data_IF_434520406080
#
_entry.id   IF_434520406080
#
_cell.length_a   1.000
_cell.length_b   1.000
_cell.length_c   1.000
_cell.angle_alpha   90.00
_cell.angle_beta   90.00
_cell.angle_gamma   90.00
#
_symmetry.space_group_name_H-M   'P 1'
#
loop_
_entity.id
_entity.type
_entity.pdbx_description
1 polymer ?
#
# COMPACT_ATOMS: atom_id res chain seq x y z
N UNK A 1 -18.76 -27.69 -37.75
CA UNK A 1 -17.99 -27.99 -36.39
C UNK A 1 -16.82 -27.68 -36.57
N UNK A 2 -15.78 -27.44 -37.23
CA UNK A 2 -14.28 -26.51 -37.44
C UNK A 2 -14.44 -25.22 -37.32
N UNK A 3 -15.55 -24.29 -37.58
CA UNK A 3 -16.18 -23.36 -37.08
C UNK A 3 -15.86 -22.68 -36.02
N UNK A 4 -16.99 -23.53 -35.29
CA UNK A 4 -17.29 -23.77 -33.67
C UNK A 4 -16.19 -23.84 -32.59
N UNK A 5 -15.05 -24.73 -33.13
CA UNK A 5 -13.82 -25.06 -32.14
C UNK A 5 -12.85 -24.08 -32.54
N UNK A 6 -12.83 -23.19 -33.62
CA UNK A 6 -11.82 -22.48 -33.60
C UNK A 6 -12.30 -20.89 -32.55
N UNK A 7 -13.87 -20.59 -33.20
CA UNK A 7 -14.26 -19.99 -31.91
C UNK A 7 -14.42 -19.98 -30.57
N UNK A 8 -14.54 -21.01 -29.96
CA UNK A 8 -14.38 -21.40 -28.77
C UNK A 8 -12.53 -21.23 -28.17
N UNK A 9 -11.69 -21.51 -29.07
CA UNK A 9 -10.53 -21.56 -28.99
C UNK A 9 -9.83 -19.73 -28.80
N UNK A 10 -10.18 -19.14 -29.43
CA UNK A 10 -10.39 -17.84 -29.90
C UNK A 10 -10.93 -16.81 -28.21
N UNK A 11 -12.31 -17.33 -27.74
CA UNK A 11 -12.98 -16.37 -26.92
C UNK A 11 -12.06 -17.13 -25.72
N UNK A 12 -11.44 -18.54 -25.37
CA UNK A 12 -9.98 -19.44 -24.61
C UNK A 12 -8.87 -18.27 -24.36
N UNK A 13 -8.16 -17.62 -25.18
CA UNK A 13 -7.14 -17.46 -24.96
C UNK A 13 -6.99 -15.55 -24.66
N UNK A 14 -8.65 -15.08 -24.63
CA UNK A 14 -8.55 -13.39 -24.35
C UNK A 14 -8.54 -13.74 -22.34
N UNK A 15 -8.40 -14.62 -22.05
CA UNK A 15 -8.38 -15.06 -20.73
C UNK A 15 -6.34 -14.87 -20.45
N UNK A 16 -5.85 -14.66 -21.04
CA UNK A 16 -4.31 -14.88 -20.68
C UNK A 16 -3.70 -13.98 -21.21
N UNK A 17 -4.26 -12.94 -21.57
CA UNK A 17 -3.44 -11.80 -22.22
C UNK A 17 -3.45 -10.68 -21.29
N UNK A 18 -3.85 -10.40 -20.19
CA UNK A 18 -3.67 -9.24 -19.00
C UNK A 18 -2.90 -9.07 -17.62
N UNK A 19 -1.91 -8.62 -17.81
CA UNK A 19 -0.92 -8.69 -16.71
C UNK A 19 -1.36 -7.93 -15.43
N UNK A 20 -1.48 -8.53 -14.41
CA UNK A 20 -2.15 -8.09 -13.17
C UNK A 20 -1.31 -7.88 -12.05
N UNK A 21 -1.30 -6.38 -11.44
CA UNK A 21 -0.27 -5.89 -10.09
C UNK A 21 -0.95 -5.85 -9.01
N UNK A 22 -1.12 -6.15 -8.31
CA UNK A 22 -1.85 -6.46 -7.03
C UNK A 22 -0.96 -5.78 -5.43
N UNK A 23 -1.64 -4.92 -5.10
CA UNK A 23 -1.23 -4.84 -3.83
C UNK A 23 -1.98 -4.68 -2.41
N UNK A 24 -1.21 -5.59 -1.08
CA UNK A 24 -1.92 -5.79 -0.27
C UNK A 24 -1.56 -5.14 1.21
N UNK A 25 -2.26 -5.25 2.20
CA UNK A 25 -1.28 -5.32 3.39
C UNK A 25 -0.99 -6.87 3.87
N UNK A 26 0.26 -6.94 3.71
CA UNK A 26 0.79 -8.23 4.23
C UNK A 26 0.87 -7.97 6.09
N UNK A 27 1.13 -7.34 6.45
CA UNK A 27 1.33 -7.31 7.99
C UNK A 27 0.40 -5.78 8.50
N UNK A 28 -0.95 -6.00 8.89
CA UNK A 28 -1.40 -5.26 9.45
C UNK A 28 -0.20 -3.82 10.54
N UNK A 29 -0.86 -2.58 10.58
CA UNK A 29 0.49 -1.74 11.12
C UNK A 29 0.56 -1.86 12.90
N UNK A 30 1.03 -2.42 13.19
CA UNK A 30 1.12 -2.16 14.96
C UNK A 30 2.04 -1.36 15.77
N UNK A 31 1.61 -0.70 16.94
CA UNK A 31 2.20 0.43 17.38
C UNK A 31 2.49 -0.29 18.09
N UNK A 32 4.51 0.35 18.12
CA UNK A 32 5.33 -0.40 19.51
C UNK A 32 5.55 1.30 20.15
N UNK A 33 5.70 1.31 21.51
CA UNK A 33 6.63 2.18 22.30
C UNK A 33 7.88 1.98 22.00
N UNK A 34 9.00 3.19 21.11
CA UNK A 34 9.80 2.93 21.10
C UNK A 34 10.89 3.98 21.35
N UNK A 35 11.29 3.65 22.64
CA UNK A 35 12.32 4.33 23.15
C UNK A 35 13.78 4.12 22.45
N UNK A 36 13.61 5.03 21.01
CA UNK A 36 14.75 5.47 20.59
C UNK A 36 14.71 6.99 20.88
N UNK A 37 16.42 6.85 21.19
CA UNK A 37 17.37 7.91 21.48
C UNK A 37 17.38 9.10 20.30
N UNK A 38 16.77 8.74 18.97
CA UNK A 38 16.69 9.73 17.91
C UNK A 38 15.00 10.47 17.60
N UNK A 39 13.87 9.29 18.10
CA UNK A 39 12.83 10.05 18.06
C UNK A 39 12.46 10.87 19.41
N UNK A 40 11.84 12.00 19.44
CA UNK A 40 11.49 12.76 20.62
C UNK A 40 11.00 11.70 21.88
N UNK A 41 10.99 11.78 22.85
CA UNK A 41 11.07 11.12 23.64
C UNK A 41 9.41 10.55 23.74
N UNK A 42 8.53 11.30 23.20
CA UNK A 42 7.25 11.02 23.08
C UNK A 42 6.74 10.52 22.12
N UNK A 43 7.43 10.10 21.26
CA UNK A 43 6.75 9.62 20.03
C UNK A 43 6.67 7.99 20.14
N UNK A 44 5.43 7.99 18.99
CA UNK A 44 4.81 6.05 19.20
C UNK A 44 4.90 5.79 18.00
N UNK A 45 5.67 4.89 17.22
CA UNK A 45 5.72 4.44 16.03
C UNK A 45 4.95 2.92 15.38
N UNK A 46 4.13 3.37 14.69
CA UNK A 46 3.25 2.22 13.80
C UNK A 46 3.92 1.63 12.99
N UNK A 47 4.09 0.16 12.56
CA UNK A 47 4.85 -0.01 11.64
C UNK A 47 4.03 -1.54 11.15
N UNK A 48 3.93 -1.16 9.85
CA UNK A 48 3.43 -2.69 9.01
C UNK A 48 4.05 -2.67 7.48
N UNK A 49 3.44 -3.71 6.97
CA UNK A 49 4.07 -4.36 5.81
C UNK A 49 2.89 -4.07 4.34
N UNK A 50 3.33 -3.87 3.46
CA UNK A 50 3.10 -3.66 2.15
C UNK A 50 3.28 -4.91 1.28
N UNK A 51 2.66 -5.17 0.51
CA UNK A 51 3.20 -6.12 -0.21
C UNK A 51 2.53 -6.15 -1.86
N UNK A 52 3.91 -6.02 -2.84
CA UNK A 52 3.66 -6.02 -4.16
C UNK A 52 3.69 -6.99 -5.14
N UNK A 53 3.19 -7.63 -5.69
CA UNK A 53 2.92 -9.02 -5.95
C UNK A 53 2.67 -9.26 -7.74
N UNK A 54 2.99 -9.08 -8.99
CA UNK A 54 2.33 -9.07 -10.21
C UNK A 54 2.59 -10.66 -10.56
N UNK A 55 1.31 -11.44 -11.46
CA UNK A 55 1.43 -12.13 -11.87
C UNK A 55 1.90 -12.80 -13.43
N UNK A 56 2.95 -11.74 -13.78
CA UNK A 56 3.57 -11.90 -15.11
C UNK A 56 4.88 -10.73 -15.09
N UNK A 57 5.83 -11.20 -13.68
CA UNK A 57 7.16 -10.58 -14.22
C UNK A 57 7.77 -10.12 -15.18
N UNK A 58 7.57 -10.73 -16.25
CA UNK A 58 8.16 -10.41 -18.21
C UNK A 58 7.55 -8.67 -18.44
N UNK A 59 6.16 -9.20 -18.60
CA UNK A 59 5.29 -7.82 -18.96
C UNK A 59 5.56 -6.52 -17.76
N UNK A 60 5.59 -6.95 -16.53
CA UNK A 60 5.53 -6.10 -15.58
C UNK A 60 7.02 -5.46 -14.80
N UNK A 61 8.23 -5.86 -15.62
CA UNK A 61 9.07 -5.55 -15.30
C UNK A 61 9.77 -4.16 -15.78
N UNK A 62 10.32 -4.06 -14.68
CA UNK A 62 10.71 -2.24 -14.96
C UNK A 62 9.51 -1.03 -14.92
N UNK A 63 8.25 -1.63 -14.61
CA UNK A 63 7.27 -0.93 -14.34
C UNK A 63 7.39 -0.26 -13.12
N UNK A 64 6.79 1.27 -12.58
CA UNK A 64 7.18 1.56 -11.55
C UNK A 64 5.73 2.20 -10.55
N UNK A 65 5.72 1.34 -9.77
CA UNK A 65 4.67 1.58 -8.91
C UNK A 65 4.70 2.94 -7.21
N UNK A 66 3.99 3.72 -7.19
CA UNK A 66 4.06 4.90 -6.39
C UNK A 66 3.26 5.02 -5.49
N UNK A 67 3.71 5.35 -4.26
CA UNK A 67 2.79 5.06 -2.97
C UNK A 67 2.39 6.74 -2.35
N UNK A 68 1.78 7.18 -2.53
CA UNK A 68 1.28 8.41 -1.40
C UNK A 68 0.19 8.08 -0.30
N UNK A 69 0.48 9.00 0.56
CA UNK A 69 -0.11 9.16 2.09
C UNK A 69 -0.21 10.24 1.90
N UNK A 70 -1.90 10.49 2.41
CA UNK A 70 -1.81 12.20 3.08
C UNK A 70 -1.20 12.62 4.42
N UNK A 71 -0.85 13.73 4.39
CA UNK A 71 -0.01 14.60 5.32
C UNK A 71 -0.34 14.40 6.39
N UNK A 72 -1.88 13.82 6.89
CA UNK A 72 -2.40 13.43 8.19
C UNK A 72 -3.47 12.47 7.97
N UNK A 73 -3.17 11.69 9.03
CA UNK A 73 -4.96 10.88 9.10
C UNK A 73 -5.40 10.77 10.54
N UNK A 74 -6.64 10.37 10.56
CA UNK A 74 -7.22 10.13 11.82
C UNK A 74 -6.95 8.53 11.95
N UNK A 75 -6.94 8.25 13.23
CA UNK A 75 -6.91 6.95 13.91
C UNK A 75 -7.88 6.53 15.35
N UNK A 76 -8.06 5.99 15.76
CA UNK A 76 -8.89 5.59 16.95
C UNK A 76 -7.84 4.47 17.87
N UNK A 77 -8.29 4.39 18.83
CA UNK A 77 -7.58 3.61 19.94
C UNK A 77 -8.64 2.55 20.57
N UNK A 78 -10.57 3.31 20.20
CA UNK A 78 -11.32 2.31 20.40
C UNK A 78 -12.21 3.58 21.60
N UNK A 79 -11.35 4.74 22.27
CA UNK A 79 -11.51 4.88 23.30
C UNK A 79 -11.66 7.00 22.27
N UNK A 80 -10.97 6.82 21.85
CA UNK A 80 -10.46 8.49 21.49
C UNK A 80 -10.11 8.37 20.01
N UNK A 81 -9.87 9.73 19.04
CA UNK A 81 -9.59 10.46 17.94
C UNK A 81 -8.09 10.36 18.07
N UNK A 82 -6.91 9.69 17.61
CA UNK A 82 -5.54 9.83 17.09
C UNK A 82 -5.38 10.70 16.24
N UNK A 83 -4.79 11.98 15.88
CA UNK A 83 -4.09 12.24 14.97
C UNK A 83 -2.69 11.55 14.50
N UNK A 84 -2.67 10.94 13.30
CA UNK A 84 -1.27 11.09 12.82
C UNK A 84 -0.37 11.40 12.27
N UNK A 85 0.23 11.70 13.35
CA UNK A 85 1.38 13.19 12.17
C UNK A 85 2.05 12.91 11.03
N UNK A 86 2.43 12.04 10.83
CA UNK A 86 3.18 11.38 9.70
C UNK A 86 3.21 9.97 9.20
N UNK A 87 2.31 9.81 8.22
CA UNK A 87 2.83 8.31 7.39
C UNK A 87 3.59 8.50 6.34
N UNK A 88 4.47 7.12 5.78
CA UNK A 88 5.22 7.08 5.24
C UNK A 88 5.84 5.62 4.87
N UNK A 89 7.00 5.81 4.33
CA UNK A 89 7.50 4.50 3.99
C UNK A 89 9.07 4.45 4.36
N UNK A 90 9.48 3.76 4.50
CA UNK A 90 11.17 2.93 5.34
C UNK A 90 11.57 3.19 3.99
N UNK A 91 11.58 3.24 2.30
CA UNK A 91 11.82 3.53 1.42
C UNK A 91 12.14 5.24 1.02
N UNK A 92 13.11 5.52 0.78
CA UNK A 92 13.61 7.30 0.99
C UNK A 92 12.42 7.57 -0.27
N UNK A 93 12.25 6.46 -1.48
CA UNK A 93 11.24 7.22 -2.67
C UNK A 93 10.42 6.10 -1.90
N UNK A 94 8.79 6.90 -2.41
CA UNK A 94 7.88 6.12 -1.99
C UNK A 94 7.52 5.73 -3.36
N UNK A 95 8.63 4.80 -4.14
CA UNK A 95 8.85 4.66 -5.61
C UNK A 95 9.16 2.99 -5.28
N UNK A 96 8.69 2.39 -6.44
CA UNK A 96 9.24 0.76 -5.90
C UNK A 96 9.36 0.58 -7.44
N UNK A 97 10.33 -0.18 -7.94
CA UNK A 97 10.30 -0.87 -9.25
C UNK A 97 10.47 -2.07 -9.43
N UNK A 98 9.40 -2.61 -10.46
CA UNK A 98 9.31 -4.50 -10.32
C UNK A 98 10.52 -4.98 -10.62
N UNK A 99 11.02 -5.72 -10.30
CA UNK A 99 11.66 -6.32 -10.33
C UNK A 99 11.83 -7.74 -10.48
N UNK A 100 11.19 -8.23 -9.35
CA UNK A 100 10.62 -9.87 -8.58
C UNK A 100 9.01 -9.80 -8.75
N UNK A 101 9.06 -11.10 -8.68
CA UNK A 101 7.46 -11.40 -8.57
C UNK A 101 6.75 -10.96 -7.72
N UNK A 102 7.32 -10.82 -6.17
CA UNK A 102 6.99 -10.08 -4.90
C UNK A 102 7.78 -9.48 -4.40
N UNK A 103 7.48 -8.34 -3.73
CA UNK A 103 8.19 -7.43 -2.97
C UNK A 103 7.75 -6.76 -2.02
N UNK A 104 8.40 -6.59 -0.76
CA UNK A 104 7.78 -5.94 0.38
C UNK A 104 8.06 -4.78 0.83
N UNK A 105 7.79 -4.05 1.25
CA UNK A 105 7.98 -3.25 2.00
C UNK A 105 6.99 -2.45 3.08
N UNK A 106 8.15 -2.03 4.14
CA UNK A 106 7.58 -1.32 5.18
C UNK A 106 6.95 -0.25 5.46
N UNK A 107 5.86 0.20 5.74
CA UNK A 107 5.05 1.61 5.96
C UNK A 107 5.24 1.70 7.66
N UNK A 108 5.26 3.29 7.96
CA UNK A 108 5.09 3.68 9.05
C UNK A 108 4.26 4.77 9.44
N UNK A 109 3.54 4.97 10.74
CA UNK A 109 2.83 5.81 11.05
C UNK A 109 3.79 6.69 12.29
N UNK A 110 3.91 7.47 12.72
CA UNK A 110 4.41 8.44 13.88
C UNK A 110 2.84 9.25 14.26
N UNK A 111 3.15 9.05 15.85
CA UNK A 111 1.86 9.59 16.69
C UNK A 111 2.16 10.16 17.85
N UNK A 112 1.98 11.23 18.58
CA UNK A 112 2.77 12.20 19.45
C UNK A 112 1.87 11.30 20.62
N UNK A 113 2.78 10.91 21.61
CA UNK A 113 2.07 10.30 22.92
C UNK A 113 1.09 11.57 23.82
N UNK A 114 1.77 12.75 23.65
CA UNK A 114 0.85 13.87 24.13
C UNK A 114 -0.17 14.02 24.17
N UNK A 115 -0.60 13.47 22.61
CA UNK A 115 -2.17 14.23 22.00
C UNK A 115 -2.63 12.23 22.00
N UNK A 116 -2.66 11.71 22.51
CA UNK A 116 -2.99 10.08 22.76
C UNK A 116 -5.07 10.63 23.89
N UNK A 117 -4.55 11.37 24.51
CA UNK A 117 -5.39 11.54 25.48
C UNK A 117 -6.55 12.71 25.25
N UNK A 118 -5.45 13.81 24.23
CA UNK A 118 -6.47 15.01 23.87
C UNK A 118 -7.38 14.65 23.14
N UNK A 119 -7.46 14.14 22.16
CA UNK A 119 -8.70 13.67 21.34
C UNK A 119 -10.13 13.42 21.68
N UNK A 120 -11.33 13.34 20.86
CA UNK A 120 -12.23 13.75 21.04
C UNK A 120 -12.88 11.94 21.59
N UNK A 121 -13.79 11.91 22.44
CA UNK A 121 -14.11 10.40 22.70
C UNK A 121 -14.82 9.96 21.17
N UNK A 122 -14.68 9.03 21.49
CA UNK A 122 -15.57 8.28 20.53
C UNK A 122 -17.30 7.52 21.08
N UNK A 123 -17.94 7.78 20.52
CA UNK A 123 -19.34 7.10 20.77
C UNK A 123 -19.65 7.01 19.40
N UNK A 124 -19.15 5.39 18.93
CA UNK A 124 -19.55 4.71 17.63
C UNK A 124 -20.45 3.21 18.16
N UNK A 125 -21.66 3.72 17.53
CA UNK A 125 -22.58 2.32 17.29
C UNK A 125 -22.43 1.27 16.47
N UNK A 126 -20.87 0.27 17.27
CA UNK A 126 -20.48 -0.49 16.02
C UNK A 126 -19.39 -1.28 16.24
N UNK A 127 -18.78 -1.74 15.27
CA UNK A 127 -17.18 -2.21 15.09
C UNK A 127 -16.17 -1.45 14.50
N UNK A 128 -15.45 -0.39 14.56
CA UNK A 128 -14.86 0.34 14.19
C UNK A 128 -13.62 -0.53 13.60
N UNK A 129 -13.48 -0.75 11.90
CA UNK A 129 -12.19 -1.65 11.35
C UNK A 129 -11.18 -0.29 10.85
N UNK A 130 -10.42 0.13 11.47
CA UNK A 130 -9.75 0.93 10.73
C UNK A 130 -9.21 1.35 9.93
N UNK A 131 -8.99 2.25 8.84
CA UNK A 131 -8.59 2.77 7.64
C UNK A 131 -7.10 3.57 7.75
N UNK A 132 -6.67 3.03 6.94
CA UNK A 132 -4.98 3.86 6.35
C UNK A 132 -5.35 3.85 5.08
N UNK A 133 -5.29 5.39 4.41
CA UNK A 133 -5.64 5.58 3.00
C UNK A 133 -3.97 5.71 2.31
N UNK A 134 -3.65 4.49 1.46
CA UNK A 134 -2.92 4.73 0.69
C UNK A 134 -3.22 4.88 -0.85
N UNK A 135 -2.33 5.80 -1.45
CA UNK A 135 -2.94 5.69 -2.91
C UNK A 135 -1.96 5.55 -3.71
N UNK A 136 -2.02 4.80 -4.82
CA UNK A 136 -1.03 3.63 -5.29
C UNK A 136 -1.46 3.92 -7.21
N UNK A 137 -0.75 4.40 -7.60
CA UNK A 137 0.09 4.84 -9.15
C UNK A 137 0.93 4.42 -9.46
N UNK A 138 0.42 3.60 -10.70
CA UNK A 138 1.29 2.80 -11.98
C UNK A 138 1.69 3.48 -12.85
N UNK A 139 3.54 3.35 -13.09
CA UNK A 139 3.95 4.07 -14.17
C UNK A 139 4.48 2.80 -15.07
N UNK A 140 4.45 2.98 -16.69
CA UNK A 140 5.23 2.76 -17.15
C UNK A 140 6.41 3.59 -18.25
N UNK A 141 7.41 3.07 -18.50
CA UNK A 141 8.11 3.86 -19.41
C UNK A 141 7.57 3.79 -20.91
N UNK A 142 7.50 4.84 -21.33
CA UNK A 142 7.02 5.34 -22.66
C UNK A 142 7.31 4.14 -23.58
N UNK A 143 7.31 3.52 -24.26
CA UNK A 143 8.11 2.82 -25.38
C UNK A 143 8.08 3.92 -26.22
N UNK A 144 9.38 3.80 -27.37
CA UNK A 144 9.33 4.66 -28.33
C UNK A 144 8.51 4.42 -29.25
N UNK A 145 7.83 5.49 -29.78
CA UNK A 145 6.69 5.40 -31.12
C UNK A 145 6.73 4.70 -31.98
N UNK A 146 8.18 5.03 -32.78
CA UNK A 146 9.05 3.56 -33.65
C UNK A 146 8.69 2.49 -33.87
N UNK A 147 7.75 1.73 -32.67
CA UNK A 147 8.33 0.20 -32.58
C UNK A 147 6.59 -0.81 -33.10
N UNK A 148 5.90 -0.14 -33.60
CA UNK A 148 4.49 -0.29 -33.92
C UNK A 148 4.65 -0.49 -35.57
#
# INVERSE_FOLDING_TARGET
MKKLILLVFLFSIQKLTFSEIKVRIAEPMRFKSINTTHLDKDKILGKGIIEVFTDNKEEDFGKKIMFEFPEYNLMTNRRKWLKVEKLGMESSKKEIIITKEREQFAFYAVLDRKDINKGEVIDIEGEYVGYIPIIVSQYKKRGNINDI
#
